data_IF_071050775122
#
_entry.id   IF_071050775122
#
_cell.length_a   1.000
_cell.length_b   1.000
_cell.length_c   1.000
_cell.angle_alpha   90.00
_cell.angle_beta   90.00
_cell.angle_gamma   90.00
#
_symmetry.space_group_name_H-M   'P 1'
#
loop_
_entity.id
_entity.type
_entity.pdbx_description
1 polymer ?
#
# COMPACT_ATOMS: atom_id res chain seq x y z
N UNK A 1 15.63 -40.32 -14.97
CA UNK A 1 14.80 -39.25 -14.92
C UNK A 1 14.31 -38.16 -13.90
N UNK A 2 14.27 -39.14 -12.61
CA UNK A 2 13.84 -38.24 -11.49
C UNK A 2 14.86 -37.74 -10.52
N UNK A 3 16.33 -38.05 -11.03
CA UNK A 3 17.53 -37.03 -10.50
C UNK A 3 17.20 -35.79 -11.43
N UNK A 4 17.12 -35.33 -12.71
CA UNK A 4 16.72 -34.25 -13.52
C UNK A 4 15.86 -33.37 -12.77
N UNK A 5 14.64 -33.95 -12.48
CA UNK A 5 13.54 -33.39 -11.89
C UNK A 5 13.97 -32.49 -10.62
N UNK A 6 14.87 -33.31 -9.74
CA UNK A 6 15.32 -32.61 -8.49
C UNK A 6 16.02 -31.83 -8.82
N UNK A 7 17.20 -31.97 -9.78
CA UNK A 7 18.25 -30.91 -9.91
C UNK A 7 17.60 -29.81 -10.42
N UNK A 8 16.22 -29.47 -11.24
CA UNK A 8 16.21 -28.34 -11.93
C UNK A 8 15.27 -27.78 -10.81
N UNK A 9 14.55 -28.47 -9.63
CA UNK A 9 13.93 -28.07 -8.88
C UNK A 9 14.78 -27.15 -7.80
N UNK A 10 15.61 -27.99 -7.33
CA UNK A 10 16.69 -27.06 -6.73
C UNK A 10 17.44 -26.14 -7.59
N UNK A 11 17.98 -26.46 -8.62
CA UNK A 11 17.80 -24.86 -9.14
C UNK A 11 16.95 -23.65 -9.32
N UNK A 12 16.02 -24.10 -9.69
CA UNK A 12 14.81 -23.03 -9.47
C UNK A 12 14.63 -22.66 -8.15
N UNK A 13 14.66 -23.21 -7.10
CA UNK A 13 14.13 -22.93 -5.26
C UNK A 13 15.55 -22.36 -5.04
N UNK A 14 17.30 -22.34 -5.33
CA UNK A 14 17.68 -21.80 -5.44
C UNK A 14 18.51 -20.44 -6.22
N UNK A 15 17.96 -20.44 -7.42
CA UNK A 15 17.34 -18.73 -8.00
C UNK A 15 16.24 -17.83 -7.45
N UNK A 16 15.22 -18.25 -6.84
CA UNK A 16 14.51 -18.12 -6.26
C UNK A 16 14.44 -16.98 -4.71
N UNK A 17 15.49 -18.06 -4.24
CA UNK A 17 15.88 -17.66 -2.82
C UNK A 17 17.08 -16.77 -3.14
N UNK A 18 17.69 -16.74 -4.29
CA UNK A 18 18.94 -15.79 -4.60
C UNK A 18 17.97 -14.54 -5.07
N UNK A 19 17.34 -14.91 -5.71
CA UNK A 19 16.23 -13.41 -6.47
C UNK A 19 15.28 -12.85 -4.91
N UNK A 20 14.85 -13.74 -3.42
CA UNK A 20 14.02 -12.90 -2.45
C UNK A 20 15.06 -12.70 -1.60
N UNK A 21 16.15 -13.28 -1.57
CA UNK A 21 17.27 -12.81 -0.48
C UNK A 21 18.64 -12.17 -1.14
N UNK A 22 18.33 -11.54 -1.99
CA UNK A 22 18.80 -10.16 -2.58
C UNK A 22 18.54 -9.09 -2.15
N UNK A 23 19.70 -8.38 -1.25
CA UNK A 23 19.33 -7.41 -0.36
C UNK A 23 19.17 -6.12 -1.10
N UNK A 24 17.94 -5.53 -0.03
CA UNK A 24 16.95 -4.31 -0.92
C UNK A 24 17.81 -3.79 -1.23
N UNK A 25 19.38 -3.80 -1.33
CA UNK A 25 20.72 -2.67 -1.62
C UNK A 25 20.50 -3.01 -2.86
N UNK A 26 21.30 -4.30 -3.56
CA UNK A 26 21.29 -5.40 -4.60
C UNK A 26 20.56 -4.92 -5.54
N UNK A 27 18.99 -5.01 -5.29
CA UNK A 27 18.23 -4.94 -6.20
C UNK A 27 17.82 -3.19 -6.63
N UNK A 28 17.69 -2.11 -5.78
CA UNK A 28 17.74 -1.01 -6.09
C UNK A 28 18.93 -0.64 -6.55
N UNK A 29 19.91 -0.98 -6.64
CA UNK A 29 21.35 -0.56 -7.07
C UNK A 29 20.95 -0.83 -8.75
N UNK A 30 20.51 -2.45 -8.92
CA UNK A 30 20.63 -2.67 -10.17
C UNK A 30 19.41 -2.48 -10.92
N UNK A 31 18.27 -1.81 -10.44
CA UNK A 31 17.06 -1.15 -10.71
C UNK A 31 17.85 0.56 -10.88
N UNK A 32 18.48 0.96 -10.06
CA UNK A 32 19.08 2.54 -10.29
C UNK A 32 20.14 2.07 -11.64
N UNK A 33 20.74 1.28 -11.90
CA UNK A 33 21.83 1.30 -12.95
C UNK A 33 20.84 1.08 -14.39
N UNK A 34 19.90 0.21 -14.75
CA UNK A 34 19.05 -0.01 -15.23
C UNK A 34 18.26 1.03 -15.87
N UNK A 35 17.60 1.96 -15.22
CA UNK A 35 17.18 3.41 -15.27
C UNK A 35 18.52 4.26 -15.39
N UNK A 36 19.82 4.38 -15.47
CA UNK A 36 20.41 5.17 -15.96
C UNK A 36 20.95 4.98 -16.98
N UNK A 37 21.14 3.46 -17.49
CA UNK A 37 21.51 3.54 -18.66
C UNK A 37 20.57 3.91 -19.87
N UNK A 38 19.40 3.80 -19.41
CA UNK A 38 17.88 3.95 -20.31
C UNK A 38 18.00 5.33 -20.52
N UNK A 39 18.25 6.36 -19.41
CA UNK A 39 18.04 7.80 -19.36
C UNK A 39 19.61 8.68 -20.30
N UNK A 40 20.60 7.99 -19.97
CA UNK A 40 22.15 8.30 -20.77
C UNK A 40 21.90 8.38 -21.94
N UNK A 41 21.50 7.80 -23.05
CA UNK A 41 21.32 8.19 -24.30
C UNK A 41 19.89 8.85 -24.77
N UNK A 42 19.67 9.51 -23.70
CA UNK A 42 18.45 10.35 -24.26
C UNK A 42 19.09 11.85 -23.91
N UNK A 43 18.90 13.15 -24.82
CA UNK A 43 18.99 14.53 -24.70
C UNK A 43 18.66 15.12 -23.58
N UNK A 44 19.75 15.94 -23.53
CA UNK A 44 19.58 17.35 -21.91
C UNK A 44 17.91 17.74 -22.13
N UNK A 45 17.43 17.96 -23.43
CA UNK A 45 16.00 18.56 -23.27
C UNK A 45 14.80 17.76 -22.93
N UNK A 46 14.84 16.44 -23.70
CA UNK A 46 14.54 15.68 -22.86
C UNK A 46 13.92 15.33 -21.51
N UNK A 47 14.92 15.21 -21.18
CA UNK A 47 15.64 14.45 -19.78
C UNK A 47 14.91 15.52 -18.69
N UNK A 48 15.18 16.87 -19.27
CA UNK A 48 14.49 17.63 -18.79
C UNK A 48 12.85 18.04 -18.52
N UNK A 49 12.36 17.66 -19.77
CA UNK A 49 10.55 17.66 -19.49
C UNK A 49 10.12 16.29 -18.80
N UNK A 50 11.09 15.20 -18.46
CA UNK A 50 10.62 13.98 -18.11
C UNK A 50 10.70 14.01 -16.36
N UNK A 51 11.82 14.87 -16.21
CA UNK A 51 11.97 15.12 -15.05
C UNK A 51 10.70 16.09 -14.34
N UNK A 52 10.25 17.32 -15.26
CA UNK A 52 9.11 18.41 -14.57
C UNK A 52 7.83 17.50 -14.64
N UNK A 53 7.91 16.23 -15.78
CA UNK A 53 6.47 15.82 -15.56
C UNK A 53 6.38 14.55 -14.31
N UNK A 54 7.55 13.84 -14.17
CA UNK A 54 7.33 13.24 -12.78
C UNK A 54 7.34 13.98 -11.37
N UNK A 55 8.32 15.00 -11.39
CA UNK A 55 7.97 15.74 -10.19
C UNK A 55 6.48 16.21 -9.80
N UNK A 56 5.97 16.81 -11.26
CA UNK A 56 4.59 17.55 -10.98
C UNK A 56 3.76 16.18 -10.64
N UNK A 57 3.45 14.65 -11.32
CA UNK A 57 3.33 13.48 -11.02
C UNK A 57 3.26 13.59 -9.28
N UNK A 58 4.40 13.14 -8.75
CA UNK A 58 4.68 12.90 -7.16
C UNK A 58 4.18 13.93 -6.21
N UNK A 59 4.06 15.57 -6.69
CA UNK A 59 3.46 16.25 -5.93
C UNK A 59 1.93 16.34 -6.39
N UNK A 60 1.30 15.68 -7.26
CA UNK A 60 0.17 15.78 -7.25
C UNK A 60 -0.32 14.36 -6.54
N UNK A 61 0.68 13.15 -6.59
CA UNK A 61 0.29 11.77 -5.87
C UNK A 61 0.27 11.84 -4.23
N UNK A 62 1.36 13.12 -3.81
CA UNK A 62 1.35 13.52 -2.54
C UNK A 62 0.22 14.32 -2.46
N UNK A 63 -0.33 15.23 -2.73
CA UNK A 63 -1.26 15.70 -2.60
C UNK A 63 -2.78 15.18 -2.27
N UNK A 64 -2.93 13.68 -3.09
CA UNK A 64 -3.87 13.40 -3.51
C UNK A 64 -3.87 12.22 -2.04
N UNK A 65 -2.31 11.93 -1.78
CA UNK A 65 -2.69 11.17 -0.36
C UNK A 65 -2.90 11.91 0.90
N UNK A 66 -2.28 12.78 0.72
CA UNK A 66 -2.89 13.93 2.08
C UNK A 66 -4.30 14.44 2.27
N UNK A 67 -4.96 14.98 1.20
CA UNK A 67 -6.59 15.16 0.37
C UNK A 67 -7.33 13.31 1.45
N UNK A 68 -7.00 12.70 0.84
CA UNK A 68 -6.91 11.27 0.88
C UNK A 68 -7.10 10.96 2.58
N UNK A 69 -6.10 11.11 2.96
CA UNK A 69 -5.46 10.81 4.61
C UNK A 69 -6.48 11.59 5.27
N UNK A 70 -6.56 13.15 5.22
CA UNK A 70 -7.38 14.22 5.89
C UNK A 70 -8.67 13.89 6.11
N UNK A 71 -9.09 13.54 4.85
CA UNK A 71 -10.67 13.16 4.49
C UNK A 71 -11.07 12.09 5.42
N UNK A 72 -10.15 10.73 5.09
CA UNK A 72 -10.47 9.68 5.52
C UNK A 72 -10.81 9.58 7.53
N UNK A 73 -9.07 10.72 7.72
CA UNK A 73 -9.49 10.62 9.15
C UNK A 73 -10.61 11.26 9.66
N UNK A 74 -10.84 12.28 8.86
CA UNK A 74 -12.08 13.00 9.49
C UNK A 74 -13.53 12.60 9.52
N UNK A 75 -13.51 11.78 8.48
CA UNK A 75 -14.69 10.60 8.50
C UNK A 75 -15.02 9.82 9.64
N UNK A 76 -13.52 9.25 9.69
CA UNK A 76 -13.40 8.24 10.53
C UNK A 76 -13.73 8.76 12.18
N UNK A 77 -13.54 9.44 12.23
CA UNK A 77 -13.26 10.35 14.07
C UNK A 77 -14.32 11.09 13.71
N UNK A 78 -15.35 11.88 12.81
CA UNK A 78 -16.68 12.57 13.07
C UNK A 78 -18.02 11.35 13.03
N UNK A 79 -19.17 11.97 12.29
CA UNK A 79 -19.99 11.27 12.79
C UNK A 79 -20.28 10.22 11.75
N UNK A 80 -19.95 10.12 10.51
CA UNK A 80 -19.22 8.83 9.82
C UNK A 80 -18.82 7.60 10.15
N UNK A 81 -17.84 7.61 11.12
CA UNK A 81 -17.13 6.65 11.95
C UNK A 81 -18.70 5.47 12.84
N UNK A 82 -18.87 6.88 13.18
CA UNK A 82 -20.53 6.38 14.41
C UNK A 82 -21.17 6.22 13.89
N UNK A 83 -21.71 5.88 12.81
CA UNK A 83 -22.36 5.32 11.56
C UNK A 83 -22.05 4.61 11.42
N UNK A 84 -20.61 4.14 10.62
CA UNK A 84 -20.39 3.07 10.27
C UNK A 84 -20.41 1.60 11.31
N UNK A 85 -20.14 2.36 12.77
CA UNK A 85 -19.81 1.16 13.92
C UNK A 85 -21.17 0.64 13.67
N UNK A 86 -22.13 1.85 14.45
CA UNK A 86 -23.42 0.96 14.09
C UNK A 86 -24.29 0.84 13.53
N UNK A 87 -24.25 0.72 12.28
CA UNK A 87 -24.57 -0.35 10.93
C UNK A 87 -24.36 -1.43 11.32
N UNK A 88 -22.72 -1.70 10.93
CA UNK A 88 -22.17 -2.59 11.36
C UNK A 88 -22.38 -3.84 12.93
N UNK A 89 -22.62 -3.09 13.51
CA UNK A 89 -23.44 -3.68 15.22
C UNK A 89 -25.00 -4.42 15.09
N UNK A 90 -25.78 -3.20 14.40
CA UNK A 90 -26.80 -3.59 13.28
C UNK A 90 -26.74 -4.97 12.53
N UNK A 91 -25.79 -5.03 12.12
CA UNK A 91 -25.84 -6.11 11.16
C UNK A 91 -25.56 -7.53 11.69
N UNK A 92 -24.16 -7.45 12.80
CA UNK A 92 -24.18 -8.34 13.53
C UNK A 92 -24.83 -8.66 14.44
N UNK A 93 -26.07 -7.92 14.93
CA UNK A 93 -27.23 -8.18 16.18
C UNK A 93 -28.25 -9.10 14.99
N UNK A 94 -28.60 -8.92 13.90
CA UNK A 94 -29.38 -8.94 13.21
C UNK A 94 -29.23 -10.87 12.52
N UNK A 95 -27.50 -10.87 12.55
CA UNK A 95 -27.22 -12.30 12.18
C UNK A 95 -27.09 -12.92 13.59
N UNK A 96 -26.89 -12.66 14.41
CA UNK A 96 -26.64 -13.72 15.73
C UNK A 96 -27.98 -14.06 16.39
N UNK A 97 -29.15 -12.89 16.06
CA UNK A 97 -30.53 -13.45 16.63
C UNK A 97 -31.31 -12.64 15.80
N UNK A 98 -31.74 -13.78 14.62
CA UNK A 98 -32.51 -13.25 13.85
C UNK A 98 -34.40 -13.42 14.27
N UNK A 99 -34.67 -13.40 15.07
CA UNK A 99 -35.84 -13.31 15.74
C UNK A 99 -36.15 -12.17 16.64
N UNK A 100 -35.25 -11.49 16.36
CA UNK A 100 -35.51 -10.05 17.67
C UNK A 100 -35.43 -8.82 16.33
N UNK A 101 -36.33 -7.94 16.46
CA UNK A 101 -36.83 -6.40 15.53
C UNK A 101 -35.62 -5.96 16.27
N UNK A 102 -34.48 -4.90 15.32
CA UNK A 102 -33.41 -4.75 15.11
C UNK A 102 -33.83 -2.94 16.69
N UNK A 103 -35.02 -2.85 16.59
CA UNK A 103 -35.65 -1.73 17.82
C UNK A 103 -35.30 -1.96 19.26
N UNK A 104 -35.93 -3.86 19.36
CA UNK A 104 -35.78 -3.87 20.49
C UNK A 104 -34.62 -5.06 20.76
N UNK A 105 -33.80 -5.37 19.93
CA UNK A 105 -33.03 -6.33 20.30
C UNK A 105 -32.12 -5.58 21.39
N UNK A 106 -31.57 -4.95 21.28
CA UNK A 106 -30.44 -4.16 22.11
C UNK A 106 -30.55 -4.22 23.46
N UNK A 107 -31.96 -4.35 23.88
CA UNK A 107 -32.70 -4.34 25.35
C UNK A 107 -32.71 -5.53 25.74
N UNK A 108 -32.72 -6.15 25.16
CA UNK A 108 -33.13 -7.81 25.20
C UNK A 108 -32.00 -8.84 25.13
N UNK A 109 -30.67 -8.35 24.90
CA UNK A 109 -29.27 -9.25 24.49
C UNK A 109 -29.02 -9.58 26.18
N UNK A 110 -28.92 -10.57 26.18
CA UNK A 110 -28.42 -11.25 27.31
C UNK A 110 -26.88 -10.72 27.41
N UNK A 111 -26.36 -10.72 28.44
CA UNK A 111 -24.99 -10.48 28.71
C UNK A 111 -23.80 -10.73 28.07
N UNK A 112 -23.91 -12.22 27.77
CA UNK A 112 -23.16 -13.14 26.87
C UNK A 112 -23.72 -12.79 25.27
N UNK A 113 -24.51 -12.98 24.96
CA UNK A 113 -25.01 -12.32 23.49
C UNK A 113 -24.01 -10.99 23.17
N UNK A 114 -24.33 -9.81 24.01
CA UNK A 114 -23.33 -8.59 23.53
C UNK A 114 -22.29 -8.71 23.73
N UNK A 115 -21.85 -9.80 24.73
CA UNK A 115 -20.25 -9.57 24.94
C UNK A 115 -19.70 -10.13 23.59
N UNK A 116 -20.08 -11.30 22.95
CA UNK A 116 -19.98 -11.95 21.64
C UNK A 116 -19.80 -10.85 20.39
N UNK A 117 -20.80 -10.14 20.15
CA UNK A 117 -21.29 -8.99 19.75
C UNK A 117 -20.09 -7.85 19.63
N UNK A 118 -19.84 -7.20 20.69
CA UNK A 118 -19.03 -6.68 20.87
C UNK A 118 -17.11 -7.38 20.14
N UNK A 119 -16.91 -8.66 21.34
CA UNK A 119 -15.68 -9.22 20.56
C UNK A 119 -15.61 -9.56 18.63
N UNK A 120 -16.86 -9.75 18.05
CA UNK A 120 -16.93 -9.50 16.50
C UNK A 120 -16.76 -8.36 16.10
N UNK A 121 -17.32 -7.08 16.97
CA UNK A 121 -17.22 -5.91 16.28
C UNK A 121 -15.55 -5.53 16.20
N UNK A 122 -15.10 -5.91 17.15
CA UNK A 122 -13.48 -5.51 17.81
C UNK A 122 -12.92 -6.16 16.69
N UNK A 123 -12.95 -7.43 16.25
CA UNK A 123 -12.37 -8.20 15.26
C UNK A 123 -12.40 -7.46 14.07
N UNK A 124 -13.36 -6.97 13.74
CA UNK A 124 -13.72 -6.48 11.90
C UNK A 124 -13.01 -5.20 12.16
N UNK A 125 -13.09 -4.64 13.27
CA UNK A 125 -12.56 -2.84 13.34
C UNK A 125 -10.87 -3.19 13.32
N UNK A 126 -10.59 -4.27 13.75
CA UNK A 126 -9.17 -4.55 13.99
C UNK A 126 -8.38 -4.97 12.63
N UNK A 127 -9.72 -5.89 11.95
CA UNK A 127 -9.14 -6.08 10.33
C UNK A 127 -9.42 -5.04 9.83
N UNK A 128 -10.29 -4.18 9.92
CA UNK A 128 -10.19 -3.04 8.64
C UNK A 128 -9.22 -1.56 9.04
N UNK A 129 -9.05 -1.75 9.85
CA UNK A 129 -7.56 -0.98 10.56
C UNK A 129 -6.37 -1.36 9.29
N UNK A 130 -6.01 -2.92 9.88
CA UNK A 130 -4.84 -3.70 9.15
C UNK A 130 -4.44 -3.37 7.95
N UNK A 131 -5.79 -3.36 6.92
CA UNK A 131 -5.91 -3.02 5.28
C UNK A 131 -5.89 -1.86 5.12
N UNK A 132 -6.17 -0.53 6.05
CA UNK A 132 -6.02 0.58 6.05
C UNK A 132 -4.40 0.99 6.04
N UNK A 133 -3.92 0.19 6.37
CA UNK A 133 -2.18 0.33 7.16
C UNK A 133 -1.64 -0.29 5.73
N UNK A 134 -1.91 -1.73 5.59
CA UNK A 134 -1.78 -1.83 3.99
C UNK A 134 -1.62 -0.90 2.86
N UNK A 135 -2.87 -0.31 2.77
CA UNK A 135 -3.05 0.83 1.65
C UNK A 135 -2.27 1.56 2.15
N UNK A 136 -2.29 2.44 3.04
CA UNK A 136 -0.77 3.61 3.65
C UNK A 136 0.53 2.90 2.74
N UNK A 137 0.67 1.68 3.37
CA UNK A 137 2.12 1.17 3.03
C UNK A 137 2.31 1.24 1.71
N UNK A 138 1.22 0.67 1.11
CA UNK A 138 1.70 0.70 -0.75
C UNK A 138 1.41 1.76 -1.45
N UNK A 139 0.92 2.87 -1.20
CA UNK A 139 0.74 4.40 -1.42
C UNK A 139 2.30 5.15 -1.66
N UNK A 140 2.46 4.81 0.21
CA UNK A 140 4.02 5.25 0.90
C UNK A 140 5.18 4.78 -0.52
N UNK A 141 5.40 3.49 -1.07
CA UNK A 141 6.28 2.94 -1.69
C UNK A 141 5.95 3.25 -3.14
N UNK A 142 4.56 3.74 -3.83
CA UNK A 142 4.43 4.14 -5.06
C UNK A 142 5.11 5.62 -5.19
N UNK A 143 5.31 6.29 -4.33
CA UNK A 143 5.50 7.51 -4.21
C UNK A 143 7.00 7.45 -4.16
N UNK A 144 7.48 6.63 -3.31
CA UNK A 144 9.22 6.40 -2.83
C UNK A 144 9.87 6.13 -4.35
N UNK A 145 9.34 4.89 -5.05
CA UNK A 145 9.78 4.70 -5.88
C UNK A 145 9.51 5.89 -7.34
N UNK A 146 8.64 6.69 -7.70
CA UNK A 146 8.90 7.62 -8.50
C UNK A 146 9.79 8.56 -8.20
N UNK A 147 10.24 9.21 -6.36
CA UNK A 147 10.86 9.62 -6.42
C UNK A 147 12.26 9.70 -6.37
N UNK A 148 12.75 7.69 -6.22
CA UNK A 148 13.81 7.95 -7.05
C UNK A 148 14.27 7.51 -8.31
N UNK A 149 13.02 7.51 -9.28
CA UNK A 149 13.76 7.88 -10.34
C UNK A 149 13.74 9.34 -10.44
N UNK A 150 13.23 10.48 -10.21
CA UNK A 150 13.55 12.19 -10.24
C UNK A 150 14.89 12.29 -9.68
N UNK A 151 15.58 11.53 -8.50
CA UNK A 151 16.70 11.94 -8.38
C UNK A 151 17.70 11.04 -9.06
N UNK A 152 17.65 9.91 -9.48
CA UNK A 152 18.48 9.36 -11.11
C UNK A 152 18.54 10.67 -11.85
N UNK A 153 17.37 10.89 -12.45
CA UNK A 153 17.08 11.94 -13.55
C UNK A 153 18.02 13.04 -13.26
N UNK A 154 18.02 13.72 -11.92
CA UNK A 154 18.35 14.90 -11.79
C UNK A 154 20.10 14.78 -11.87
N UNK A 155 20.48 13.45 -11.04
CA UNK A 155 22.15 13.79 -11.28
C UNK A 155 22.21 13.30 -12.26
N UNK A 156 21.61 12.68 -13.27
CA UNK A 156 22.35 12.37 -14.98
C UNK A 156 22.04 13.87 -15.66
N UNK A 157 21.51 14.59 -15.52
CA UNK A 157 21.55 15.53 -15.96
C UNK A 157 22.59 16.71 -15.63
N UNK A 158 22.95 16.50 -14.19
CA UNK A 158 23.58 17.30 -13.42
C UNK A 158 25.16 17.00 -13.94
N UNK A 159 25.58 15.37 -13.89
CA UNK A 159 26.85 14.94 -14.97
C UNK A 159 26.55 15.72 -16.30
N UNK A 160 25.46 15.62 -17.51
CA UNK A 160 25.62 16.24 -18.12
C UNK A 160 25.94 17.35 -18.68
N UNK A 161 25.48 18.34 -17.87
CA UNK A 161 25.48 19.97 -18.30
C UNK A 161 27.12 20.04 -17.53
N UNK A 162 27.46 19.44 -16.84
CA UNK A 162 28.86 19.66 -16.05
C UNK A 162 30.07 19.25 -17.36
N UNK A 163 29.73 18.64 -18.27
CA UNK A 163 31.21 17.72 -19.08
C UNK A 163 30.63 18.35 -20.72
N UNK A 164 29.64 19.15 -20.70
CA UNK A 164 29.37 20.06 -21.83
C UNK A 164 30.23 21.55 -21.21
#
# INVERSE_FOLDING_TARGET
MMNQIWNSLKITIVRTIKYIFQSSEERSVKEVRLIRERYKEIGIAKLQDILISYKAQVQHSQLLFTGIMLAMFTALLGGLGQAIINWLRQLLIVNISPRLKPAEALNMLTTEEMKNVLLIEGLVIIAFIFILILGIVFFIDKIKTKQMKILILEDIIKQKTQNE
#
